data_IF_494601412736
#
_entry.id   IF_494601412736
#
_cell.length_a   1.000
_cell.length_b   1.000
_cell.length_c   1.000
_cell.angle_alpha   90.00
_cell.angle_beta   90.00
_cell.angle_gamma   90.00
#
_symmetry.space_group_name_H-M   'P 1'
#
loop_
_entity.id
_entity.type
_entity.pdbx_description
1 polymer ?
#
# COMPACT_ATOMS: atom_id res chain seq x y z
N UNK A 1 29.86 2.73 -20.15
CA UNK A 1 28.86 2.22 -19.47
C UNK A 1 28.25 2.84 -18.56
N UNK A 2 27.20 2.83 -19.15
CA UNK A 2 26.34 4.02 -18.01
C UNK A 2 25.54 2.93 -17.52
N UNK A 3 25.52 3.05 -15.98
CA UNK A 3 25.12 2.20 -14.83
C UNK A 3 24.21 2.80 -14.78
N UNK A 4 22.97 3.11 -15.51
CA UNK A 4 21.48 2.94 -14.90
C UNK A 4 20.93 1.65 -14.14
N UNK A 5 21.19 3.02 -12.66
CA UNK A 5 20.73 1.70 -11.55
C UNK A 5 19.24 2.63 -11.75
N UNK A 6 18.11 1.40 -12.68
CA UNK A 6 16.91 1.82 -12.55
C UNK A 6 16.34 1.53 -10.68
N UNK A 7 15.91 3.30 -10.67
CA UNK A 7 15.56 3.55 -9.14
C UNK A 7 14.77 2.00 -8.54
N UNK A 8 14.61 2.05 -7.38
CA UNK A 8 14.15 0.38 -6.22
C UNK A 8 12.88 0.64 -7.42
N UNK A 9 12.52 -0.26 -8.13
CA UNK A 9 11.41 -0.50 -8.81
C UNK A 9 10.66 -0.74 -7.97
N UNK A 10 9.63 -0.11 -7.12
CA UNK A 10 8.90 -0.35 -6.12
C UNK A 10 8.10 -1.50 -6.28
N UNK A 11 8.32 -2.79 -5.93
CA UNK A 11 7.05 -3.73 -6.45
C UNK A 11 5.46 -3.43 -5.73
N UNK A 12 4.83 -2.52 -6.29
CA UNK A 12 3.77 -1.53 -5.57
C UNK A 12 2.61 -3.04 -5.39
N UNK A 13 2.62 -4.23 -6.18
CA UNK A 13 1.42 -5.03 -6.25
C UNK A 13 1.61 -5.82 -4.66
N UNK A 14 3.25 -6.22 -4.44
CA UNK A 14 3.70 -7.36 -3.26
C UNK A 14 2.93 -6.28 -2.10
N UNK A 15 3.53 -4.69 -2.02
CA UNK A 15 3.54 -3.87 -0.62
C UNK A 15 2.34 -4.10 -0.56
N UNK A 16 1.40 -3.60 -1.49
CA UNK A 16 -0.58 -4.20 -1.23
C UNK A 16 -1.18 -5.56 -0.26
N UNK A 17 -0.31 -6.35 -1.52
CA UNK A 17 -0.63 -7.68 -0.80
C UNK A 17 -0.23 -8.37 0.83
N UNK A 18 1.17 -7.25 1.52
CA UNK A 18 1.70 -7.59 2.15
C UNK A 18 0.15 -6.51 3.24
N UNK A 19 -0.16 -5.14 3.16
CA UNK A 19 -0.59 -4.55 3.87
C UNK A 19 -2.10 -5.36 3.73
N UNK A 20 -2.36 -6.24 3.18
CA UNK A 20 -4.12 -6.85 2.98
C UNK A 20 -4.00 -7.55 3.59
N UNK A 21 -3.06 -8.54 4.16
CA UNK A 21 -2.63 -9.98 4.61
C UNK A 21 -2.99 -9.17 6.01
N UNK A 22 -2.04 -8.02 6.64
CA UNK A 22 -2.40 -7.97 7.99
C UNK A 22 -4.21 -7.23 7.92
N UNK A 23 -5.16 -7.09 7.45
CA UNK A 23 -6.77 -6.42 7.23
C UNK A 23 -7.67 -8.14 7.34
N UNK A 24 -8.73 -7.41 7.99
CA UNK A 24 -9.40 -8.53 8.49
C UNK A 24 -10.06 -8.62 6.60
N UNK A 25 -10.55 -10.01 6.39
CA UNK A 25 -11.30 -10.18 4.93
C UNK A 25 -12.27 -9.51 4.26
N UNK A 26 -13.20 -9.43 5.27
CA UNK A 26 -14.16 -8.52 4.88
C UNK A 26 -14.11 -6.87 3.59
N UNK A 27 -12.70 -6.39 4.66
CA UNK A 27 -12.50 -5.06 4.19
C UNK A 27 -11.58 -5.32 3.04
N UNK A 28 -10.74 -6.37 2.47
CA UNK A 28 -9.80 -6.25 2.29
C UNK A 28 -9.93 -5.89 0.07
N UNK A 29 -11.06 -6.25 0.44
CA UNK A 29 -11.63 -5.26 -1.61
C UNK A 29 -11.45 -4.07 -1.44
N UNK A 30 -11.94 -3.49 -0.14
CA UNK A 30 -12.21 -2.16 -0.19
C UNK A 30 -11.24 -1.73 -0.01
N UNK A 31 -10.13 -1.84 1.02
CA UNK A 31 -8.80 -1.66 1.28
C UNK A 31 -8.14 -1.82 -0.04
N UNK A 32 -8.39 -2.97 -0.89
CA UNK A 32 -7.29 -3.16 -2.17
C UNK A 32 -7.41 -1.78 -3.31
N UNK A 33 -8.80 -1.50 -3.19
CA UNK A 33 -9.55 -0.72 -3.91
C UNK A 33 -8.86 0.59 -3.53
N UNK A 34 -8.34 1.35 -2.29
CA UNK A 34 -8.43 2.39 -1.66
C UNK A 34 -7.03 2.33 -1.96
N UNK A 35 -5.97 1.33 -1.61
CA UNK A 35 -4.47 1.22 -1.76
C UNK A 35 -4.39 1.71 -3.25
N UNK A 36 -5.02 1.05 -3.82
CA UNK A 36 -4.73 1.28 -5.59
C UNK A 36 -4.85 2.70 -5.73
N UNK A 37 -5.72 3.61 -4.80
CA UNK A 37 -5.68 4.80 -5.54
C UNK A 37 -4.36 5.93 -5.34
N UNK A 38 -3.60 5.27 -3.85
CA UNK A 38 -2.72 5.84 -3.69
C UNK A 38 -1.20 5.82 -4.44
N UNK A 39 -0.46 7.19 -3.94
CA UNK A 39 0.51 7.04 -4.67
C UNK A 39 1.75 6.09 -4.19
N UNK A 40 2.72 5.63 -5.16
CA UNK A 40 3.77 4.50 -4.13
C UNK A 40 4.61 5.42 -3.29
N UNK A 41 4.68 6.18 -2.87
CA UNK A 41 5.39 7.04 -1.79
C UNK A 41 4.57 7.22 -0.55
N UNK A 42 3.47 7.48 -0.69
CA UNK A 42 2.37 6.74 -0.02
C UNK A 42 2.17 5.07 0.76
N UNK A 43 2.43 4.44 -0.03
CA UNK A 43 2.20 2.68 0.21
C UNK A 43 3.22 2.20 1.01
N UNK A 44 4.44 2.89 0.82
CA UNK A 44 5.65 2.63 1.35
C UNK A 44 5.65 3.34 2.95
N UNK A 45 5.46 3.89 3.25
CA UNK A 45 4.78 4.44 4.38
C UNK A 45 4.13 3.41 5.09
N UNK A 46 3.88 2.68 6.22
CA UNK A 46 3.09 1.54 6.71
C UNK A 46 2.17 2.66 7.87
N UNK A 47 2.99 3.42 8.40
CA UNK A 47 2.61 4.49 9.34
C UNK A 47 1.15 5.35 8.66
N UNK A 48 1.66 5.73 7.48
CA UNK A 48 0.91 6.56 6.65
C UNK A 48 -0.15 5.79 6.24
N UNK A 49 -0.25 4.66 5.59
CA UNK A 49 -1.24 3.64 5.64
C UNK A 49 -2.10 3.32 6.03
N UNK A 50 -1.50 3.04 7.73
CA UNK A 50 -2.24 2.67 8.89
C UNK A 50 -3.58 3.97 8.89
N UNK A 51 -2.72 4.87 9.09
CA UNK A 51 -3.05 6.45 9.40
C UNK A 51 -4.31 6.73 8.13
N UNK A 52 -4.43 6.38 6.88
CA UNK A 52 -5.09 6.69 5.70
C UNK A 52 -6.34 5.46 5.74
N UNK A 53 -5.93 4.33 6.24
CA UNK A 53 -6.99 3.02 6.37
C UNK A 53 -7.63 3.35 7.80
N UNK A 54 -7.53 3.92 8.76
CA UNK A 54 -8.43 4.51 10.07
C UNK A 54 -9.09 5.39 9.49
N UNK A 55 -8.69 6.68 8.81
CA UNK A 55 -8.76 8.10 8.25
C UNK A 55 -10.50 7.23 7.50
N UNK A 56 -10.38 6.40 6.71
CA UNK A 56 -11.45 6.05 5.86
C UNK A 56 -12.56 4.49 6.25
N UNK A 57 -11.84 4.32 7.83
CA UNK A 57 -12.68 3.42 8.62
C UNK A 57 -12.52 2.11 8.29
N UNK A 58 -11.49 1.49 7.48
CA UNK A 58 -11.07 0.39 7.27
C UNK A 58 -10.23 -0.27 8.55
N UNK A 59 -10.16 0.77 8.86
CA UNK A 59 -8.74 0.26 10.52
C UNK A 59 -9.69 0.59 11.94
N UNK A 60 -9.84 -0.12 12.68
CA UNK A 60 -10.11 0.71 14.02
C UNK A 60 -8.92 0.70 14.61
#
# INVERSE_FOLDING_TARGET
MSLFKPGKTIDRRKIIEQILKDLDPGIRDEARRFLNTLRDEDLVDRVKVSSLLKKKGLLK
#
